data_IF_827328880333
#
_entry.id   IF_827328880333
#
_cell.length_a   1.000
_cell.length_b   1.000
_cell.length_c   1.000
_cell.angle_alpha   90.00
_cell.angle_beta   90.00
_cell.angle_gamma   90.00
#
_symmetry.space_group_name_H-M   'P 1'
#
loop_
_entity.id
_entity.type
_entity.pdbx_description
1 polymer ?
#
# COMPACT_ATOMS: atom_id res chain seq x y z
N UNK A 1 -12.59 37.88 39.19
CA UNK A 1 -12.93 36.23 37.56
C UNK A 1 -11.66 37.19 36.66
N UNK A 2 -11.33 38.28 36.43
CA UNK A 2 -10.42 38.92 35.49
C UNK A 2 -8.92 38.34 35.88
N UNK A 3 -8.60 37.71 36.25
CA UNK A 3 -7.34 36.87 36.41
C UNK A 3 -6.82 35.63 35.56
N UNK A 4 -7.69 35.17 36.11
CA UNK A 4 -8.11 33.59 35.04
C UNK A 4 -8.05 33.89 33.77
N UNK A 5 -8.58 34.74 33.14
CA UNK A 5 -9.29 34.89 31.91
C UNK A 5 -7.24 35.52 31.28
N UNK A 6 -6.44 36.48 32.32
CA UNK A 6 -5.19 36.76 31.87
C UNK A 6 -4.19 35.34 31.85
N UNK A 7 -4.39 34.73 32.35
CA UNK A 7 -3.33 33.95 33.02
C UNK A 7 -3.93 33.16 31.23
N UNK A 8 -4.94 32.34 31.04
CA UNK A 8 -5.18 31.48 29.79
C UNK A 8 -4.67 32.33 28.34
N UNK A 9 -5.10 33.40 28.54
CA UNK A 9 -4.73 34.00 27.33
C UNK A 9 -3.02 33.93 27.01
N UNK A 10 -2.72 34.43 27.83
CA UNK A 10 -1.08 34.65 28.49
C UNK A 10 -0.13 32.92 27.84
N UNK A 11 -0.96 31.98 28.62
CA UNK A 11 -0.63 30.99 28.30
C UNK A 11 -0.60 30.47 26.96
N UNK A 12 -2.22 30.37 26.23
CA UNK A 12 -2.45 30.34 24.99
C UNK A 12 -1.46 31.19 23.89
N UNK A 13 -1.07 32.46 24.07
CA UNK A 13 -0.66 33.21 23.33
C UNK A 13 1.14 32.81 23.31
N UNK A 14 1.72 32.41 24.17
CA UNK A 14 3.20 32.32 24.29
C UNK A 14 3.44 30.46 23.38
N UNK A 15 1.87 29.31 23.77
CA UNK A 15 1.81 28.47 23.28
C UNK A 15 2.13 28.64 21.74
N UNK A 16 1.05 29.26 20.92
CA UNK A 16 0.52 29.23 19.73
C UNK A 16 1.94 29.24 18.55
N UNK A 17 2.74 30.62 18.53
CA UNK A 17 3.73 30.87 18.22
C UNK A 17 4.77 29.61 18.37
N UNK A 18 5.37 29.29 19.37
CA UNK A 18 6.03 28.20 19.75
C UNK A 18 5.47 26.89 18.88
N UNK A 19 4.17 26.60 18.86
CA UNK A 19 3.42 25.06 18.37
C UNK A 19 3.59 25.45 16.67
N UNK A 20 3.33 26.60 16.31
CA UNK A 20 3.88 26.62 14.81
C UNK A 20 4.97 26.83 14.66
N UNK A 21 6.08 27.17 14.91
CA UNK A 21 7.26 27.18 14.63
C UNK A 21 8.06 25.41 14.97
N UNK A 22 7.53 24.69 15.90
CA UNK A 22 7.88 23.55 16.01
C UNK A 22 7.48 22.46 14.58
N UNK A 23 5.74 22.80 14.44
CA UNK A 23 5.19 22.68 13.88
C UNK A 23 6.38 22.39 12.24
N UNK A 24 6.27 23.44 11.79
CA UNK A 24 6.87 23.73 10.57
C UNK A 24 8.83 22.85 10.29
N UNK A 25 9.17 23.64 11.20
CA UNK A 25 10.01 22.41 11.52
C UNK A 25 10.43 21.03 11.45
N UNK A 26 8.86 20.38 12.00
CA UNK A 26 9.02 19.26 12.23
C UNK A 26 8.31 18.41 10.92
N UNK A 27 7.59 19.08 10.11
CA UNK A 27 6.84 19.17 8.94
C UNK A 27 8.29 19.24 8.24
N UNK A 28 9.07 20.22 7.78
CA UNK A 28 9.91 19.96 7.20
C UNK A 28 10.83 18.91 7.15
N UNK A 29 11.42 18.23 8.28
CA UNK A 29 12.26 17.78 8.62
C UNK A 29 11.42 16.22 8.17
N UNK A 30 9.97 15.67 7.93
CA UNK A 30 9.60 15.04 7.67
C UNK A 30 9.61 15.05 5.82
N UNK A 31 9.12 16.33 5.60
CA UNK A 31 9.05 16.66 3.85
C UNK A 31 10.57 16.29 3.37
N UNK A 32 11.79 16.71 3.87
CA UNK A 32 13.18 15.97 3.42
C UNK A 32 13.49 14.46 3.21
N UNK A 33 12.90 13.71 4.32
CA UNK A 33 13.12 12.67 4.34
C UNK A 33 12.27 11.79 3.39
N UNK A 34 10.46 12.29 2.99
CA UNK A 34 10.11 11.86 1.93
C UNK A 34 10.35 11.94 0.79
N UNK A 35 11.42 13.21 0.43
CA UNK A 35 11.91 13.36 -1.00
C UNK A 35 13.30 12.30 -1.37
N UNK A 36 13.76 12.10 0.00
CA UNK A 36 15.28 11.55 0.10
C UNK A 36 14.02 10.06 -0.22
N UNK A 37 13.48 9.56 0.18
CA UNK A 37 12.63 8.31 -0.05
C UNK A 37 12.16 8.24 -1.22
N UNK A 38 11.71 8.99 -2.05
CA UNK A 38 11.11 9.03 -3.52
C UNK A 38 12.29 9.86 -4.51
N UNK A 39 13.25 10.11 -4.07
CA UNK A 39 14.26 11.17 -4.90
C UNK A 39 14.37 10.38 -6.50
N UNK A 40 14.47 8.94 -6.29
CA UNK A 40 14.84 7.64 -7.37
C UNK A 40 13.62 7.98 -8.43
N UNK A 41 12.41 8.13 -8.09
CA UNK A 41 11.59 8.05 -8.31
C UNK A 41 11.28 9.59 -9.32
N UNK A 42 11.76 10.37 -9.12
CA UNK A 42 11.61 11.84 -9.31
C UNK A 42 13.07 11.95 -10.68
N UNK A 43 14.59 12.17 -10.18
CA UNK A 43 15.14 12.02 -11.18
C UNK A 43 15.35 11.49 -11.96
N UNK A 44 15.83 11.96 -13.35
CA UNK A 44 16.09 11.49 -14.35
C UNK A 44 14.85 10.59 -15.51
N UNK A 45 13.73 11.15 -14.70
CA UNK A 45 12.21 11.16 -15.61
C UNK A 45 11.50 12.28 -16.75
N UNK A 46 12.30 13.03 -16.52
CA UNK A 46 11.88 14.46 -17.11
C UNK A 46 10.53 14.68 -17.15
N UNK A 47 10.26 14.95 -15.78
CA UNK A 47 9.13 15.30 -15.49
C UNK A 47 8.99 16.76 -15.54
N UNK A 48 7.45 17.61 -15.80
CA UNK A 48 7.22 18.45 -16.12
C UNK A 48 7.09 19.36 -14.59
N UNK A 49 7.85 20.54 -14.70
CA UNK A 49 8.00 21.10 -13.77
C UNK A 49 6.48 21.25 -12.57
N UNK A 50 5.45 21.28 -13.24
CA UNK A 50 4.34 21.20 -12.62
C UNK A 50 3.44 19.65 -12.10
N UNK A 51 4.05 18.72 -12.32
CA UNK A 51 3.77 17.03 -11.85
C UNK A 51 5.00 17.58 -10.33
N UNK A 52 6.04 18.18 -10.57
CA UNK A 52 6.78 18.12 -9.38
C UNK A 52 6.00 18.97 -8.53
N UNK A 53 5.82 19.82 -9.05
CA UNK A 53 5.16 20.90 -7.76
C UNK A 53 3.83 20.85 -7.52
N UNK A 54 2.86 19.68 -8.02
CA UNK A 54 1.94 18.94 -7.37
C UNK A 54 2.34 17.85 -6.11
N UNK A 55 3.16 17.00 -6.78
CA UNK A 55 3.94 16.03 -6.15
C UNK A 55 4.06 16.97 -4.48
N UNK A 56 5.00 17.96 -4.27
CA UNK A 56 5.13 18.72 -3.50
C UNK A 56 4.32 19.14 -2.31
N UNK A 57 2.62 19.52 -3.54
CA UNK A 57 2.08 19.58 -2.59
C UNK A 57 1.29 19.10 -1.97
N UNK A 58 0.89 17.71 -2.46
CA UNK A 58 0.23 16.50 -1.83
C UNK A 58 0.78 15.99 -1.14
N UNK A 59 2.52 15.61 -1.29
CA UNK A 59 3.28 15.37 -0.18
C UNK A 59 3.07 15.95 1.47
N UNK A 60 3.52 17.53 1.58
CA UNK A 60 2.84 18.10 2.07
C UNK A 60 1.96 18.09 2.76
N UNK A 61 1.00 17.79 2.38
CA UNK A 61 -0.93 18.02 2.92
C UNK A 61 -0.73 16.05 3.75
N UNK A 62 -0.47 15.28 3.12
CA UNK A 62 -0.36 13.94 3.25
C UNK A 62 0.75 13.48 4.81
N UNK A 63 1.36 14.64 4.62
CA UNK A 63 3.07 14.42 6.08
C UNK A 63 2.15 15.22 7.13
N UNK A 64 1.53 16.17 7.15
CA UNK A 64 0.90 16.84 8.28
C UNK A 64 -0.27 15.71 9.49
N UNK A 65 -0.82 14.69 8.97
CA UNK A 65 -0.84 13.65 10.48
C UNK A 65 0.18 13.45 11.07
N UNK A 66 1.41 13.23 10.51
CA UNK A 66 2.27 12.51 11.28
C UNK A 66 3.17 13.45 12.12
N UNK A 67 3.20 15.17 11.39
CA UNK A 67 4.09 15.96 12.08
C UNK A 67 3.07 16.85 13.34
N UNK A 68 1.70 17.01 13.14
CA UNK A 68 1.12 17.52 14.17
C UNK A 68 1.01 16.73 15.51
N UNK A 69 1.43 15.83 16.03
CA UNK A 69 1.29 14.63 17.41
C UNK A 69 2.71 15.38 18.56
N UNK A 70 3.66 15.13 17.03
CA UNK A 70 5.31 15.23 17.35
C UNK A 70 5.33 17.23 17.82
N UNK A 71 5.02 17.77 16.95
CA UNK A 71 5.22 19.21 17.30
C UNK A 71 4.20 19.84 18.42
N UNK A 72 3.20 19.58 18.54
CA UNK A 72 2.67 19.59 19.82
C UNK A 72 3.15 18.86 20.96
N UNK A 73 3.73 17.56 20.99
CA UNK A 73 4.91 17.19 22.50
C UNK A 73 5.73 18.47 22.45
N UNK A 74 6.44 18.55 21.50
CA UNK A 74 7.71 19.54 21.41
C UNK A 74 7.44 20.68 21.97
N UNK A 75 6.49 21.54 21.26
CA UNK A 75 5.69 22.65 21.90
C UNK A 75 5.49 22.80 23.16
N UNK A 76 4.86 21.62 23.90
CA UNK A 76 4.39 21.67 25.37
C UNK A 76 5.98 21.30 25.79
N UNK A 77 7.04 20.54 25.71
CA UNK A 77 7.35 20.52 26.31
C UNK A 77 8.63 21.86 26.74
N UNK A 78 8.80 22.32 25.70
CA UNK A 78 9.97 23.85 25.40
C UNK A 78 8.50 24.87 25.98
N UNK A 79 7.56 24.80 26.06
CA UNK A 79 6.39 25.93 26.79
C UNK A 79 6.62 26.29 28.42
N UNK A 80 6.89 24.56 28.70
CA UNK A 80 6.83 24.20 30.19
C UNK A 80 8.25 24.54 30.85
N UNK A 81 9.06 23.75 29.90
CA UNK A 81 10.03 24.53 30.36
C UNK A 81 10.90 25.83 30.04
N UNK A 82 10.80 26.35 29.64
CA UNK A 82 10.63 27.45 29.33
C UNK A 82 10.16 28.82 30.40
N UNK A 83 8.81 28.22 30.90
CA UNK A 83 8.05 28.31 32.27
C UNK A 83 8.77 28.15 33.66
N UNK A 84 9.57 27.07 33.56
CA UNK A 84 10.42 26.88 34.59
C UNK A 84 11.79 27.50 35.07
N UNK A 85 12.25 27.13 33.37
CA UNK A 85 13.92 28.40 33.44
C UNK A 85 13.34 29.74 33.91
N UNK A 86 12.50 30.60 33.50
CA UNK A 86 11.39 32.10 33.70
C UNK A 86 11.28 31.83 35.40
N UNK A 87 11.03 30.81 36.00
CA UNK A 87 10.41 30.52 37.60
C UNK A 87 9.18 31.13 37.32
N UNK A 88 8.22 31.37 36.28
CA UNK A 88 6.75 32.09 36.07
C UNK A 88 6.13 31.01 36.60
N UNK A 89 6.36 29.46 36.06
CA UNK A 89 5.74 28.46 37.04
C UNK A 89 5.71 28.39 38.13
N UNK A 90 7.07 28.95 38.93
CA UNK A 90 6.82 28.72 40.56
C UNK A 90 5.95 30.07 41.16
N UNK A 91 6.19 31.03 40.40
CA UNK A 91 5.78 32.29 40.99
C UNK A 91 3.80 32.14 40.63
N UNK A 92 3.50 31.06 39.51
CA UNK A 92 1.79 30.82 39.33
C UNK A 92 1.61 30.05 40.56
N UNK A 93 2.49 29.25 41.38
CA UNK A 93 1.77 28.12 42.23
C UNK A 93 2.29 28.54 43.86
N UNK A 94 3.26 29.36 44.05
CA UNK A 94 3.65 30.36 45.10
C UNK A 94 2.05 30.90 45.12
N UNK A 95 1.29 31.68 44.19
CA UNK A 95 0.55 32.32 44.38
C UNK A 95 -1.18 31.74 44.52
N UNK A 96 -0.62 30.30 44.73
CA UNK A 96 -1.54 29.48 45.26
C UNK A 96 -2.38 29.22 44.15
N UNK A 97 -2.18 29.01 42.81
CA UNK A 97 -2.73 28.14 41.79
C UNK A 97 -2.08 27.04 41.83
N UNK A 98 -3.10 25.89 41.59
CA UNK A 98 -2.84 24.47 40.93
C UNK A 98 -2.15 24.54 39.62
N UNK A 99 -1.42 23.37 39.51
CA UNK A 99 -0.85 22.82 38.51
C UNK A 99 -2.18 22.83 36.95
N UNK A 100 -2.64 21.54 37.34
CA UNK A 100 -3.70 21.51 36.42
C UNK A 100 -4.38 22.64 35.95
N UNK A 101 -4.91 24.17 36.61
CA UNK A 101 -5.51 25.08 36.44
C UNK A 101 -4.96 25.53 35.46
N UNK A 102 -3.76 25.94 35.50
CA UNK A 102 -2.42 26.65 34.63
C UNK A 102 -2.34 25.64 33.46
N UNK A 103 -2.42 24.51 33.74
CA UNK A 103 -2.64 23.29 31.99
C UNK A 103 -3.85 23.42 31.07
N UNK A 104 -5.06 23.84 32.41
CA UNK A 104 -6.37 23.48 31.81
C UNK A 104 -6.93 24.44 30.48
N UNK A 105 -5.96 25.89 29.95
CA UNK A 105 -6.29 26.15 28.99
C UNK A 105 -5.48 25.48 27.89
N UNK A 106 -4.24 24.88 27.90
CA UNK A 106 -3.65 24.21 27.14
C UNK A 106 -4.83 22.85 27.18
N UNK A 107 -4.82 22.21 28.06
CA UNK A 107 -5.72 21.20 27.43
C UNK A 107 -6.90 21.79 26.46
N UNK A 108 -7.82 22.40 26.46
CA UNK A 108 -8.42 22.67 26.02
C UNK A 108 -8.44 23.37 24.40
N UNK A 109 -6.95 23.36 24.49
CA UNK A 109 -6.62 24.11 23.25
C UNK A 109 -6.27 23.00 22.68
N UNK A 110 -5.63 22.14 23.40
CA UNK A 110 -5.59 20.59 22.36
C UNK A 110 -6.60 19.48 22.14
N UNK A 111 -7.97 20.20 22.98
CA UNK A 111 -9.25 19.17 22.29
C UNK A 111 -9.64 19.75 20.96
N UNK A 112 -9.69 21.13 21.27
CA UNK A 112 -10.07 21.70 19.93
C UNK A 112 -9.09 21.50 18.80
N UNK A 113 -7.41 21.28 18.45
CA UNK A 113 -6.39 21.08 17.71
C UNK A 113 -6.78 19.47 17.48
N UNK A 114 -7.41 18.52 18.11
CA UNK A 114 -7.76 17.43 18.10
C UNK A 114 -9.17 17.24 17.23
N UNK A 115 -10.32 17.83 17.33
CA UNK A 115 -11.20 17.87 16.75
C UNK A 115 -11.04 18.76 14.90
N UNK A 116 -9.58 19.46 15.07
CA UNK A 116 -9.21 20.15 13.51
C UNK A 116 -8.56 19.06 13.10
N UNK A 117 -7.74 18.15 13.56
CA UNK A 117 -6.69 17.23 13.31
C UNK A 117 -7.77 16.06 12.55
N UNK A 118 -8.67 15.62 13.35
CA UNK A 118 -9.51 14.79 12.87
C UNK A 118 -10.14 15.18 11.68
N UNK A 119 -10.46 16.35 11.12
CA UNK A 119 -11.51 16.65 10.52
C UNK A 119 -10.63 16.88 8.81
N UNK A 120 -9.68 17.18 9.46
CA UNK A 120 -8.13 17.19 8.01
C UNK A 120 -7.48 15.69 7.71
N UNK A 121 -7.74 14.85 8.38
CA UNK A 121 -7.52 13.73 8.34
C UNK A 121 -8.76 12.42 7.87
N UNK A 122 -10.08 13.21 8.32
CA UNK A 122 -10.93 12.48 7.80
C UNK A 122 -11.35 12.97 6.31
N UNK A 123 -10.97 14.13 5.66
CA UNK A 123 -11.33 14.76 4.64
C UNK A 123 -10.08 15.09 3.15
N UNK A 124 -9.01 15.70 3.77
CA UNK A 124 -7.89 16.09 3.46
C UNK A 124 -6.77 15.54 3.11
N UNK A 125 -6.83 14.39 4.08
CA UNK A 125 -5.60 13.23 4.30
C UNK A 125 -5.88 12.00 2.99
N UNK A 126 -7.19 11.77 3.15
CA UNK A 126 -7.48 10.54 2.35
C UNK A 126 -7.22 10.99 0.49
N UNK A 127 -7.81 12.42 0.89
CA UNK A 127 -7.81 12.44 -0.69
C UNK A 127 -6.37 13.09 -1.69
N UNK A 128 -5.46 13.70 -0.14
CA UNK A 128 -4.08 14.48 -0.76
C UNK A 128 -3.05 12.93 -0.83
N UNK A 129 -3.64 11.64 0.14
CA UNK A 129 -2.82 10.73 -0.06
C UNK A 129 -3.22 9.54 -1.32
N UNK A 130 -4.52 9.83 -1.91
CA UNK A 130 -4.90 9.33 -2.99
C UNK A 130 -4.15 9.76 -4.14
N UNK A 131 -4.30 11.38 -4.30
CA UNK A 131 -3.64 11.99 -5.35
C UNK A 131 -2.11 11.51 -5.68
N UNK A 132 -1.12 11.92 -4.29
CA UNK A 132 0.08 11.55 -4.03
C UNK A 132 0.45 10.64 -4.48
N UNK A 133 -0.30 9.48 -4.14
CA UNK A 133 0.13 7.68 -4.53
C UNK A 133 -0.31 7.39 -5.83
N UNK A 134 -0.89 7.70 -6.77
CA UNK A 134 -1.34 7.84 -7.66
C UNK A 134 -0.44 8.88 -8.84
N UNK A 135 0.37 9.57 -8.43
CA UNK A 135 1.11 10.75 -9.27
C UNK A 135 2.60 9.93 -9.00
N UNK A 136 3.11 8.87 -7.42
CA UNK A 136 4.16 7.92 -7.59
C UNK A 136 3.89 7.12 -8.50
N UNK A 137 2.96 6.61 -8.55
CA UNK A 137 2.55 5.38 -9.45
C UNK A 137 2.90 6.04 -11.04
N UNK A 138 2.20 6.83 -11.34
CA UNK A 138 2.21 7.68 -12.94
C UNK A 138 3.74 8.01 -13.04
N UNK A 139 4.40 8.49 -12.35
CA UNK A 139 5.98 8.78 -12.48
C UNK A 139 6.70 7.47 -12.78
N UNK A 140 6.48 6.11 -11.70
CA UNK A 140 7.25 4.99 -11.99
C UNK A 140 7.23 4.24 -13.39
N UNK A 141 5.47 4.15 -13.99
CA UNK A 141 5.20 3.90 -15.09
C UNK A 141 5.89 4.95 -16.11
N UNK A 142 6.58 6.34 -16.35
CA UNK A 142 6.72 7.02 -16.87
C UNK A 142 8.17 6.04 -17.42
N UNK A 143 8.83 5.90 -16.40
CA UNK A 143 10.30 5.17 -16.96
C UNK A 143 10.63 3.83 -16.21
N UNK A 144 9.69 2.82 -16.79
CA UNK A 144 9.96 1.17 -16.07
C UNK A 144 11.20 0.86 -15.91
N UNK A 145 12.33 1.18 -17.06
CA UNK A 145 13.56 0.86 -16.68
C UNK A 145 14.50 0.93 -15.82
N UNK A 146 13.94 1.83 -15.20
CA UNK A 146 14.90 2.41 -14.10
C UNK A 146 14.12 1.68 -12.83
N UNK A 147 12.72 1.04 -12.36
CA UNK A 147 12.50 0.30 -11.35
C UNK A 147 12.30 -0.83 -11.65
N UNK A 148 12.97 -2.22 -12.25
CA UNK A 148 12.25 -3.26 -12.15
C UNK A 148 13.50 -3.92 -11.04
N UNK A 149 12.30 -4.38 -9.54
CA UNK A 149 12.82 -4.79 -8.53
C UNK A 149 13.59 -5.71 -8.27
N UNK A 150 14.58 -6.06 -7.90
CA UNK A 150 15.66 -7.39 -7.76
C UNK A 150 15.03 -8.31 -6.59
N UNK A 151 14.50 -9.39 -7.26
CA UNK A 151 14.38 -10.48 -6.60
C UNK A 151 13.00 -10.48 -6.56
N UNK A 152 11.99 -9.99 -7.13
CA UNK A 152 10.99 -9.75 -7.14
C UNK A 152 9.59 -9.90 -8.27
N UNK A 153 8.74 -10.46 -8.71
CA UNK A 153 7.93 -10.60 -10.02
C UNK A 153 7.09 -8.77 -10.27
N UNK A 154 7.94 -8.38 -11.55
CA UNK A 154 6.89 -7.04 -11.59
C UNK A 154 5.91 -6.94 -12.47
N UNK A 155 5.11 -6.86 -12.79
CA UNK A 155 4.09 -6.88 -13.25
C UNK A 155 3.25 -5.77 -13.98
N UNK A 156 3.97 -4.26 -14.20
CA UNK A 156 3.44 -2.86 -14.42
C UNK A 156 3.65 -2.52 -15.72
N UNK A 157 4.11 -3.68 -16.64
CA UNK A 157 4.21 -3.59 -18.24
C UNK A 157 2.65 -4.81 -18.49
N UNK A 158 1.54 -4.31 -18.89
CA UNK A 158 0.91 -5.23 -19.56
C UNK A 158 0.84 -5.92 -20.15
N UNK A 159 0.09 -7.24 -19.40
CA UNK A 159 0.60 -8.67 -20.15
C UNK A 159 2.02 -9.02 -20.07
N UNK A 160 2.63 -8.09 -19.53
CA UNK A 160 4.03 -9.13 -19.05
C UNK A 160 4.49 -8.92 -17.83
N UNK A 161 4.92 -10.25 -17.03
CA UNK A 161 5.68 -9.96 -15.61
C UNK A 161 6.80 -10.16 -15.50
N UNK A 162 7.83 -9.82 -15.35
CA UNK A 162 9.29 -9.79 -15.46
C UNK A 162 9.83 -9.90 -13.74
N UNK A 163 10.80 -10.57 -13.92
CA UNK A 163 11.64 -11.01 -12.91
C UNK A 163 13.06 -11.06 -13.16
N UNK A 164 13.70 -9.72 -12.42
CA UNK A 164 15.22 -10.12 -12.56
C UNK A 164 16.05 -10.92 -11.00
N UNK A 165 16.40 -11.59 -11.11
CA UNK A 165 17.20 -11.99 -9.92
C UNK A 165 18.31 -11.10 -9.20
N UNK A 166 19.14 -10.19 -10.12
CA UNK A 166 20.28 -9.29 -9.67
C UNK A 166 20.05 -7.91 -11.15
N UNK A 167 20.79 -6.75 -10.67
CA UNK A 167 20.32 -5.47 -11.28
C UNK A 167 21.72 -4.98 -11.13
N UNK A 168 23.14 -5.01 -12.25
CA UNK A 168 23.23 -4.01 -12.21
C UNK A 168 23.61 -2.30 -12.76
N UNK A 169 23.09 -1.46 -11.30
CA UNK A 169 22.68 -0.22 -11.62
C UNK A 169 23.97 0.65 -12.55
N UNK A 170 25.22 0.40 -12.47
CA UNK A 170 25.83 0.59 -13.42
C UNK A 170 25.70 1.39 -15.02
N UNK A 171 25.31 -0.29 -15.20
CA UNK A 171 24.87 -1.12 -17.21
C UNK A 171 23.54 -1.08 -17.39
N UNK A 172 23.08 -1.06 -15.89
CA UNK A 172 21.20 -1.59 -16.62
C UNK A 172 20.92 -2.76 -16.52
N UNK A 173 22.09 -3.99 -16.75
CA UNK A 173 22.02 -5.03 -17.02
C UNK A 173 21.07 -6.15 -15.93
N UNK A 174 20.39 -6.76 -16.69
CA UNK A 174 19.56 -7.60 -15.94
C UNK A 174 20.39 -9.19 -15.45
N UNK A 175 20.09 -9.51 -14.67
CA UNK A 175 20.71 -11.12 -14.53
C UNK A 175 19.65 -11.85 -14.28
N UNK A 176 19.81 -13.19 -14.69
CA UNK A 176 19.06 -14.30 -14.56
C UNK A 176 17.26 -13.31 -14.44
N UNK A 177 17.22 -13.38 -15.67
CA UNK A 177 15.21 -13.45 -16.13
C UNK A 177 14.68 -13.69 -16.59
N UNK A 178 13.34 -13.48 -16.24
CA UNK A 178 12.43 -14.86 -16.20
C UNK A 178 11.20 -13.65 -16.69
N UNK A 179 10.50 -13.88 -17.55
CA UNK A 179 9.40 -13.21 -18.45
C UNK A 179 8.26 -14.37 -18.77
N UNK A 180 7.31 -13.83 -18.10
CA UNK A 180 5.87 -14.36 -18.66
C UNK A 180 4.92 -13.57 -19.39
N UNK A 181 5.16 -14.17 -20.21
CA UNK A 181 4.05 -12.86 -21.97
C UNK A 181 2.63 -13.54 -21.40
N UNK A 182 1.68 -12.87 -21.43
CA UNK A 182 0.18 -13.18 -20.95
C UNK A 182 -0.66 -12.60 -22.13
N UNK A 183 0.03 -11.99 -23.26
CA UNK A 183 -0.97 -11.35 -24.45
C UNK A 183 -1.82 -12.28 -25.08
N UNK A 184 -1.60 -13.60 -24.71
CA UNK A 184 -2.19 -14.69 -25.79
C UNK A 184 -3.45 -15.56 -24.82
N UNK A 185 -3.45 -14.53 -23.57
CA UNK A 185 -4.21 -15.45 -22.28
C UNK A 185 -3.65 -16.27 -21.49
N UNK A 186 -4.24 -16.14 -19.88
CA UNK A 186 -3.43 -17.08 -18.86
C UNK A 186 -2.97 -18.73 -19.29
N UNK A 187 -3.84 -19.36 -20.34
CA UNK A 187 -3.52 -20.58 -20.98
C UNK A 187 -2.50 -21.35 -21.61
N UNK A 188 -2.07 -19.98 -22.57
CA UNK A 188 -1.27 -19.73 -23.56
C UNK A 188 0.05 -19.27 -23.08
N UNK A 189 0.55 -18.62 -21.96
CA UNK A 189 1.53 -18.15 -21.00
C UNK A 189 2.63 -18.33 -21.60
N UNK A 190 3.28 -17.55 -22.46
CA UNK A 190 4.88 -17.74 -23.13
C UNK A 190 5.99 -17.50 -21.65
N UNK A 191 6.66 -18.36 -21.71
CA UNK A 191 8.02 -18.30 -20.18
C UNK A 191 9.15 -18.19 -20.95
N UNK A 192 10.19 -17.01 -21.11
CA UNK A 192 11.17 -16.58 -21.50
C UNK A 192 12.17 -16.67 -20.06
N UNK A 193 13.14 -17.35 -20.51
CA UNK A 193 14.22 -17.47 -19.59
C UNK A 193 15.71 -16.72 -20.21
N UNK A 194 16.39 -16.31 -19.76
CA UNK A 194 17.31 -15.41 -19.27
C UNK A 194 18.58 -15.34 -19.02
N UNK A 195 19.82 -15.45 -19.39
CA UNK A 195 21.16 -15.26 -18.28
C UNK A 195 21.38 -13.76 -18.25
N UNK A 196 20.59 -12.89 -19.38
CA UNK A 196 21.17 -11.59 -19.07
C UNK A 196 20.02 -10.63 -20.10
N UNK A 197 19.30 -9.47 -19.30
CA UNK A 197 18.69 -8.97 -20.18
C UNK A 197 19.01 -7.17 -20.35
N UNK A 198 18.68 -6.80 -21.25
CA UNK A 198 18.41 -5.26 -20.95
C UNK A 198 17.56 -4.35 -21.39
N UNK A 199 16.44 -3.47 -20.87
CA UNK A 199 15.24 -2.89 -20.98
C UNK A 199 15.52 -1.49 -21.71
N UNK A 200 15.62 -0.97 -22.91
CA UNK A 200 15.55 0.17 -23.45
C UNK A 200 14.80 0.94 -23.96
N UNK A 201 14.64 2.11 -23.32
CA UNK A 201 13.34 2.72 -24.73
C UNK A 201 14.17 3.47 -25.56
N UNK A 202 12.96 2.75 -26.56
CA UNK A 202 13.23 3.60 -28.07
C UNK A 202 13.79 5.11 -28.06
N UNK A 203 13.61 5.77 -29.15
CA UNK A 203 14.49 7.12 -29.06
C UNK A 203 12.87 8.24 -29.03
N UNK A 204 12.01 7.59 -29.43
CA UNK A 204 10.65 7.78 -29.63
C UNK A 204 9.59 7.77 -28.96
N UNK A 205 10.24 7.08 -27.50
CA UNK A 205 9.79 6.69 -26.19
C UNK A 205 8.30 6.21 -26.30
N UNK A 206 8.27 5.25 -27.30
CA UNK A 206 6.65 4.74 -27.49
C UNK A 206 6.96 2.81 -27.99
N UNK A 207 8.06 2.60 -27.79
CA UNK A 207 8.38 1.01 -27.66
C UNK A 207 9.60 0.47 -26.75
N UNK A 208 9.50 -0.25 -25.95
CA UNK A 208 10.61 -0.61 -25.11
C UNK A 208 11.27 -1.97 -25.60
N UNK A 209 12.60 -1.79 -25.42
CA UNK A 209 13.09 -2.51 -26.66
C UNK A 209 13.77 -3.57 -25.28
N UNK A 210 13.48 -5.19 -25.17
CA UNK A 210 13.72 -5.78 -24.71
C UNK A 210 14.87 -6.61 -25.25
N UNK A 211 16.77 -6.26 -25.04
CA UNK A 211 17.54 -7.24 -25.40
C UNK A 211 17.99 -8.59 -24.74
N UNK A 212 17.45 -9.60 -24.84
CA UNK A 212 18.03 -10.61 -23.52
C UNK A 212 19.24 -11.62 -24.91
N UNK A 213 19.80 -11.87 -23.65
CA UNK A 213 21.07 -13.38 -23.99
C UNK A 213 21.34 -13.84 -23.78
N UNK A 214 21.39 -15.32 -24.32
CA UNK A 214 21.42 -16.54 -23.74
C UNK A 214 20.81 -16.99 -22.67
N UNK A 215 19.41 -17.56 -23.79
CA UNK A 215 18.11 -17.98 -23.53
C UNK A 215 17.23 -19.13 -23.97
N UNK A 216 16.29 -19.49 -22.96
CA UNK A 216 15.27 -20.35 -23.76
C UNK A 216 13.92 -19.41 -23.44
N UNK A 217 13.24 -19.68 -24.19
CA UNK A 217 11.67 -19.59 -24.44
C UNK A 217 11.02 -21.01 -24.78
N UNK A 218 10.23 -20.69 -23.75
CA UNK A 218 8.50 -21.83 -23.73
C UNK A 218 7.25 -21.57 -24.61
N UNK A 219 6.88 -21.63 -24.79
CA UNK A 219 5.40 -21.72 -25.87
C UNK A 219 4.05 -22.61 -25.83
N UNK A 220 3.31 -23.10 -25.02
CA UNK A 220 2.36 -23.67 -25.21
C UNK A 220 1.84 -23.51 -26.87
N UNK A 221 1.54 -24.93 -27.91
CA UNK A 221 0.76 -24.74 -28.75
C UNK A 221 -0.35 -25.12 -29.07
N UNK A 222 -1.05 -24.50 -29.14
CA UNK A 222 -2.41 -24.62 -29.05
C UNK A 222 -3.23 -25.99 -29.94
N UNK A 223 -3.88 -26.57 -28.85
CA UNK A 223 -4.11 -27.79 -29.31
C UNK A 223 -5.57 -27.88 -29.92
N UNK A 224 -5.41 -28.40 -31.14
CA UNK A 224 -6.35 -28.42 -31.93
C UNK A 224 -8.19 -29.20 -31.45
N UNK A 225 -7.60 -29.83 -30.43
CA UNK A 225 -8.87 -30.63 -29.80
C UNK A 225 -8.97 -30.23 -28.41
N UNK A 226 -9.76 -29.76 -27.76
CA UNK A 226 -10.10 -29.52 -26.21
C UNK A 226 -10.30 -30.89 -25.67
N UNK A 227 -9.93 -31.92 -25.46
CA UNK A 227 -9.85 -33.05 -25.13
C UNK A 227 -8.07 -33.84 -24.96
N UNK A 228 -7.69 -33.36 -25.44
CA UNK A 228 -5.89 -33.97 -25.21
C UNK A 228 -5.37 -33.82 -24.30
N UNK A 229 -4.97 -34.62 -23.43
CA UNK A 229 -4.27 -34.27 -21.94
C UNK A 229 -3.03 -34.07 -22.09
N UNK A 230 -2.01 -34.20 -23.36
CA UNK A 230 -0.42 -33.56 -23.36
C UNK A 230 -0.81 -32.76 -24.58
N UNK A 231 -0.55 -31.69 -24.05
CA UNK A 231 -0.52 -29.97 -24.37
C UNK A 231 0.65 -29.89 -25.11
N UNK A 232 0.92 -30.02 -26.43
CA UNK A 232 2.65 -30.02 -27.07
C UNK A 232 3.24 -28.62 -27.06
N UNK A 233 4.49 -28.63 -26.28
CA UNK A 233 5.27 -27.15 -26.12
C UNK A 233 6.05 -26.93 -27.23
N UNK A 234 6.49 -26.25 -27.60
CA UNK A 234 7.71 -25.53 -27.98
C UNK A 234 8.50 -24.78 -27.40
N UNK A 235 9.92 -25.43 -27.48
CA UNK A 235 11.17 -24.56 -26.89
C UNK A 235 11.88 -24.01 -28.09
N UNK A 236 12.43 -22.92 -27.64
CA UNK A 236 13.26 -21.95 -28.59
C UNK A 236 14.73 -21.56 -27.97
N UNK A 237 15.62 -22.49 -28.00
CA UNK A 237 16.82 -21.54 -27.43
C UNK A 237 17.58 -20.80 -28.72
N UNK A 238 18.23 -19.24 -27.87
CA UNK A 238 18.33 -18.61 -28.55
C UNK A 238 19.92 -17.35 -27.53
N UNK A 239 20.65 -17.19 -28.74
CA UNK A 239 22.02 -16.68 -27.71
C UNK A 239 21.49 -14.97 -28.31
N UNK A 240 21.07 -14.49 -29.07
CA UNK A 240 20.47 -13.10 -28.61
C UNK A 240 18.95 -12.76 -29.40
N UNK A 241 18.01 -12.30 -28.81
CA UNK A 241 16.93 -12.63 -29.07
C UNK A 241 16.12 -10.99 -28.29
N UNK A 242 15.30 -10.49 -29.57
CA UNK A 242 14.93 -8.90 -29.31
C UNK A 242 13.06 -8.78 -29.35
N UNK A 243 12.80 -8.28 -28.50
CA UNK A 243 11.25 -8.23 -28.23
C UNK A 243 10.99 -6.37 -27.98
N UNK A 244 10.09 -6.56 -28.54
CA UNK A 244 9.74 -4.48 -28.69
C UNK A 244 8.05 -4.78 -28.26
N UNK A 245 8.39 -4.30 -27.47
CA UNK A 245 7.07 -3.74 -26.35
C UNK A 245 6.25 -2.76 -26.49
N UNK A 246 5.00 -2.71 -27.26
CA UNK A 246 4.65 -1.16 -27.65
C UNK A 246 4.43 -1.11 -25.71
N UNK A 247 4.93 0.58 -25.92
CA UNK A 247 4.95 1.18 -24.30
C UNK A 247 3.86 2.75 -24.20
N UNK A 248 3.38 2.88 -24.07
CA UNK A 248 2.82 4.37 -23.97
C UNK A 248 3.58 5.40 -22.84
N UNK A 249 4.52 6.38 -23.43
CA UNK A 249 5.46 7.08 -22.34
C UNK A 249 4.68 8.34 -22.22
N UNK A 250 3.62 8.70 -22.76
CA UNK A 250 2.87 9.90 -22.48
C UNK A 250 2.82 10.09 -21.16
N UNK A 251 2.64 10.86 -20.53
CA UNK A 251 2.41 10.80 -18.89
C UNK A 251 0.93 11.22 -18.53
N UNK A 252 -0.02 9.69 -18.46
CA UNK A 252 -1.26 9.72 -18.39
C UNK A 252 -1.48 9.54 -16.71
N UNK A 253 -2.07 10.17 -16.13
CA UNK A 253 -2.00 9.96 -14.72
C UNK A 253 -3.56 8.69 -14.83
N UNK A 254 -2.52 7.59 -14.10
CA UNK A 254 -3.48 6.11 -14.19
C UNK A 254 -5.08 6.33 -13.11
N UNK A 255 -6.03 5.76 -13.87
CA UNK A 255 -7.05 5.89 -13.14
C UNK A 255 -6.68 5.46 -11.63
N UNK A 256 -7.53 6.53 -10.35
CA UNK A 256 -6.98 6.03 -8.71
C UNK A 256 -7.89 4.83 -8.39
N UNK A 257 -8.85 3.98 -9.37
CA UNK A 257 -9.35 3.56 -9.05
C UNK A 257 -8.51 2.43 -7.48
N UNK A 258 -7.40 1.78 -8.31
CA UNK A 258 -6.67 0.76 -7.43
C UNK A 258 -6.83 1.14 -5.81
N UNK A 259 -6.75 3.03 -6.03
CA UNK A 259 -6.70 3.86 -4.34
C UNK A 259 -8.06 3.57 -3.50
N UNK A 260 -9.22 3.10 -3.97
CA UNK A 260 -9.98 2.48 -3.40
C UNK A 260 -10.43 1.25 -2.34
N UNK A 261 -9.19 0.85 -2.71
CA UNK A 261 -9.13 -0.23 -2.12
C UNK A 261 -8.34 -0.24 -0.94
N UNK A 262 -7.56 0.71 -0.83
CA UNK A 262 -6.36 0.77 -0.01
C UNK A 262 -6.74 1.96 1.55
N UNK A 263 -6.25 1.44 2.49
CA UNK A 263 -6.99 2.04 3.94
C UNK A 263 -6.82 3.29 3.71
N UNK A 264 -5.38 3.88 3.66
CA UNK A 264 -4.67 5.12 4.17
C UNK A 264 -5.45 6.42 3.13
N UNK A 265 -6.28 6.38 1.67
CA UNK A 265 -7.15 6.46 1.45
C UNK A 265 -8.76 6.70 1.34
N UNK A 266 -8.81 6.09 2.46
CA UNK A 266 -10.15 6.18 2.88
C UNK A 266 -10.60 6.54 4.28
N UNK A 267 -11.86 7.93 4.19
CA UNK A 267 -12.40 8.24 4.98
C UNK A 267 -12.96 7.26 6.36
N UNK A 268 -13.69 8.13 7.32
CA UNK A 268 -13.60 6.87 8.22
C UNK A 268 -14.78 6.15 7.74
N UNK A 269 -16.13 6.77 7.24
CA UNK A 269 -17.32 6.13 6.20
C UNK A 269 -17.21 5.38 5.46
N UNK A 270 -15.80 5.69 4.94
CA UNK A 270 -15.11 4.36 3.72
C UNK A 270 -15.15 3.60 4.07
N UNK A 271 -14.21 3.46 5.16
CA UNK A 271 -13.71 2.14 6.67
C UNK A 271 -14.61 1.68 7.09
N UNK A 272 -15.53 2.21 7.55
CA UNK A 272 -16.69 1.49 7.67
C UNK A 272 -17.46 0.64 6.98
N UNK A 273 -17.84 1.42 6.17
CA UNK A 273 -18.22 0.76 4.78
C UNK A 273 -17.16 -0.92 4.17
N UNK A 274 -16.36 -0.29 4.43
CA UNK A 274 -15.44 -1.66 3.85
C UNK A 274 -15.65 -2.73 5.22
N UNK A 275 -15.05 -2.51 6.28
CA UNK A 275 -15.54 -3.77 7.45
C UNK A 275 -16.51 -4.05 7.20
N UNK A 276 -18.01 -3.60 7.19
CA UNK A 276 -18.40 -3.95 6.57
C UNK A 276 -18.66 -4.91 5.81
N UNK A 277 -18.86 -4.74 4.52
CA UNK A 277 -18.22 -5.81 3.60
C UNK A 277 -17.78 -6.38 3.55
N UNK A 278 -16.59 -6.57 4.47
CA UNK A 278 -15.76 -7.46 4.22
C UNK A 278 -16.31 -8.86 5.41
N UNK A 279 -17.07 -8.15 6.95
CA UNK A 279 -17.56 -9.20 7.60
C UNK A 279 -18.99 -9.67 6.80
N UNK A 280 -19.30 -9.09 6.07
CA UNK A 280 -20.77 -9.81 5.20
C UNK A 280 -20.01 -10.46 3.83
N UNK A 281 -18.69 -10.88 3.61
CA UNK A 281 -17.96 -11.53 2.72
C UNK A 281 -17.38 -13.03 3.75
N UNK A 282 -17.22 -12.80 5.02
CA UNK A 282 -16.53 -13.96 5.78
C UNK A 282 -17.73 -14.33 6.44
N UNK A 283 -18.77 -14.01 6.34
CA UNK A 283 -19.89 -14.49 7.15
C UNK A 283 -20.00 -15.68 6.03
N UNK A 284 -20.39 -14.81 4.33
CA UNK A 284 -20.59 -15.74 3.79
C UNK A 284 -20.15 -17.28 3.37
N UNK A 285 -19.10 -16.98 3.49
CA UNK A 285 -17.70 -17.72 3.43
C UNK A 285 -17.93 -18.86 4.55
N UNK A 286 -17.93 -18.49 5.62
CA UNK A 286 -18.34 -18.94 6.98
C UNK A 286 -19.45 -20.15 6.72
N UNK A 287 -20.76 -19.35 6.20
CA UNK A 287 -21.99 -20.45 5.96
C UNK A 287 -21.29 -21.28 4.66
N UNK A 288 -20.93 -20.75 3.66
CA UNK A 288 -20.84 -21.96 2.50
C UNK A 288 -19.86 -23.11 3.07
N UNK A 289 -18.85 -23.08 4.10
CA UNK A 289 -18.33 -23.90 4.75
C UNK A 289 -18.80 -25.03 5.80
N UNK A 290 -20.04 -23.82 6.35
CA UNK A 290 -20.82 -24.48 7.71
C UNK A 290 -21.69 -25.90 6.79
N UNK A 291 -22.39 -25.48 5.49
CA UNK A 291 -23.17 -26.24 4.64
C UNK A 291 -22.27 -27.39 4.43
N UNK A 292 -20.98 -26.97 3.48
CA UNK A 292 -19.98 -28.35 2.90
C UNK A 292 -19.68 -28.90 4.05
N UNK A 293 -19.38 -28.49 5.48
CA UNK A 293 -19.00 -30.00 6.38
C UNK A 293 -19.80 -30.21 7.22
N UNK A 294 -21.61 -29.97 6.80
CA UNK A 294 -22.93 -30.48 7.00
C UNK A 294 -23.18 -31.36 5.81
N UNK A 295 -22.47 -31.30 5.07
CA UNK A 295 -23.07 -31.94 3.85
C UNK A 295 -22.19 -33.41 4.11
N UNK A 296 -21.04 -32.88 4.02
CA UNK A 296 -19.73 -34.37 4.06
C UNK A 296 -19.43 -34.63 5.02
N UNK A 297 -18.91 -34.26 6.18
CA UNK A 297 -18.44 -34.91 7.42
C UNK A 297 -19.02 -35.04 8.55
N UNK A 298 -20.68 -33.87 8.78
CA UNK A 298 -21.66 -33.97 9.78
C UNK A 298 -22.67 -34.68 9.17
N UNK A 299 -22.88 -35.36 7.91
CA UNK A 299 -24.04 -35.71 7.14
C UNK A 299 -24.93 -36.49 8.06
N UNK A 300 -26.09 -36.27 8.85
CA UNK A 300 -26.89 -36.89 9.56
C UNK A 300 -27.51 -38.44 8.27
N UNK A 301 -26.85 -39.42 9.02
CA UNK A 301 -28.61 -40.09 7.98
C UNK A 301 -29.39 -39.80 8.09
N UNK A 302 -30.32 -39.54 6.50
CA UNK A 302 -31.47 -39.14 7.15
C UNK A 302 -32.35 -40.31 7.39
N UNK A 303 -32.99 -40.55 8.13
CA UNK A 303 -33.50 -41.38 8.92
C UNK A 303 -35.43 -41.85 8.63
N UNK A 304 -35.47 -42.40 7.70
CA UNK A 304 -36.35 -43.00 6.52
C UNK A 304 -36.92 -43.66 8.18
N UNK A 305 -38.77 -42.92 7.94
CA UNK A 305 -39.23 -43.69 9.58
C UNK A 305 -39.89 -45.14 9.79
N UNK A 306 -39.47 -46.11 9.02
CA UNK A 306 -39.89 -47.49 8.38
C UNK A 306 -38.29 -47.95 8.50
N UNK A 307 -36.95 -47.92 8.90
CA UNK A 307 -35.54 -48.61 9.05
C UNK A 307 -35.42 -49.29 10.27
N UNK A 308 -35.75 -50.66 10.64
CA UNK A 308 -35.38 -50.96 12.13
C UNK A 308 -33.88 -50.29 13.24
N UNK A 309 -34.30 -49.55 14.12
CA UNK A 309 -33.15 -49.30 14.92
C UNK A 309 -31.87 -50.07 15.15
N UNK A 310 -32.23 -51.65 15.10
CA UNK A 310 -31.30 -52.76 15.24
C UNK A 310 -30.31 -52.74 13.95
N UNK A 311 -30.72 -52.01 13.04
CA UNK A 311 -29.09 -52.08 11.93
C UNK A 311 -28.12 -50.82 12.38
N UNK A 312 -28.96 -50.14 12.76
CA UNK A 312 -27.89 -48.48 12.87
C UNK A 312 -26.54 -49.20 13.77
N UNK A 313 -27.02 -49.62 14.68
CA UNK A 313 -25.84 -50.17 15.43
C UNK A 313 -24.88 -50.94 15.26
N UNK A 314 -24.93 -51.52 14.26
CA UNK A 314 -23.90 -51.94 13.09
C UNK A 314 -22.94 -50.91 12.43
N UNK A 315 -23.37 -50.05 11.74
CA UNK A 315 -22.84 -49.42 10.84
C UNK A 315 -21.21 -48.87 11.97
N UNK A 316 -20.58 -49.33 11.33
CA UNK A 316 -18.75 -48.85 11.70
C UNK A 316 -19.00 -47.16 11.84
N UNK A 317 -18.68 -47.09 13.06
CA UNK A 317 -17.97 -45.34 13.58
C UNK A 317 -16.85 -45.37 12.82
N UNK A 318 -16.18 -45.78 12.33
CA UNK A 318 -14.98 -46.19 11.31
C UNK A 318 -14.68 -45.51 10.25
N UNK A 319 -16.07 -45.23 9.56
CA UNK A 319 -16.20 -44.27 7.99
C UNK A 319 -15.85 -43.15 8.20
N UNK A 320 -16.22 -42.45 9.53
CA UNK A 320 -16.66 -40.70 9.23
C UNK A 320 -14.76 -40.19 9.59
N UNK A 321 -13.91 -41.29 9.88
CA UNK A 321 -12.32 -40.16 10.40
C UNK A 321 -11.83 -40.26 9.48
N UNK A 322 -12.01 -40.82 7.83
CA UNK A 322 -10.98 -41.39 6.89
C UNK A 322 -10.41 -39.77 5.89
N UNK A 323 -10.99 -38.55 6.31
CA UNK A 323 -10.43 -36.95 5.18
C UNK A 323 -9.44 -36.30 6.00
N UNK A 324 -9.27 -36.92 7.33
CA UNK A 324 -8.46 -35.67 8.60
C UNK A 324 -6.95 -35.88 7.99
N UNK A 325 -6.56 -37.40 7.83
CA UNK A 325 -5.23 -37.62 8.18
C UNK A 325 -4.50 -37.34 6.88
N UNK A 326 -4.66 -36.98 5.82
CA UNK A 326 -4.44 -36.87 4.15
C UNK A 326 -3.89 -35.48 3.76
N UNK A 327 -4.27 -34.54 4.86
CA UNK A 327 -3.96 -32.90 4.34
C UNK A 327 -2.89 -32.36 5.94
N UNK A 328 -2.26 -33.19 6.35
CA UNK A 328 -1.08 -33.00 7.22
C UNK A 328 0.43 -32.86 6.77
#
# INVERSE_FOLDING_TARGET
MLGAKKLYIFIVKSYIPLFVGTFFICHFIFMMQFLWKYVDDMVGKGLEMKVLAQFFIYSALSLVPMAMPLAILLASLIIFGNFGERYELLAMKAAGISLLKIMRPLILFMLFLCCVSFLFQNVIAPYSESKLYTLIISMRQKSPELDIPEGVFYDAIKGHNFYAKKKDRKTGLLHNVMIYDFLDGFENARIILADTGKLEMTADKKYLYLRLYNGEMFENLKSQNANSKNVPYRRETFREKHSIISFDSEFNMIDGNFMSTRSNSKNMKMLQASIDSMTIFSDSIGKKYYQDAKITIYQKPSLSQKEDTLKITQLPSRAILKPVLSII
#
